data_IF_110257718145
#
_entry.id   IF_110257718145
#
_cell.length_a   1.000
_cell.length_b   1.000
_cell.length_c   1.000
_cell.angle_alpha   90.00
_cell.angle_beta   90.00
_cell.angle_gamma   90.00
#
_symmetry.space_group_name_H-M   'P 1'
#
loop_
_entity.id
_entity.type
_entity.pdbx_description
1 polymer ?
#
# COMPACT_ATOMS: atom_id res chain seq x y z
N UNK A 1 -27.37 -8.06 24.95
CA UNK A 1 -26.71 -8.53 23.30
C UNK A 1 -25.44 -7.54 23.03
N UNK A 2 -24.47 -8.30 22.90
CA UNK A 2 -23.18 -7.47 22.61
C UNK A 2 -23.35 -7.16 20.92
N UNK A 3 -23.56 -6.10 20.68
CA UNK A 3 -22.89 -5.52 19.25
C UNK A 3 -21.27 -5.11 19.32
N UNK A 4 -20.48 -5.74 20.21
CA UNK A 4 -19.11 -5.44 20.24
C UNK A 4 -18.10 -6.07 19.46
N UNK A 5 -18.71 -7.35 18.79
CA UNK A 5 -17.77 -8.56 18.15
C UNK A 5 -17.52 -8.13 16.71
N UNK A 6 -17.97 -7.52 16.16
CA UNK A 6 -18.08 -7.38 14.36
C UNK A 6 -16.86 -6.82 13.79
N UNK A 7 -16.46 -5.22 14.18
CA UNK A 7 -15.60 -4.46 13.89
C UNK A 7 -14.21 -5.29 14.34
N UNK A 8 -13.72 -5.66 14.97
CA UNK A 8 -12.57 -6.31 15.86
C UNK A 8 -11.94 -7.48 14.61
N UNK A 9 -13.03 -8.18 14.18
CA UNK A 9 -13.01 -9.44 13.13
C UNK A 9 -12.27 -9.12 11.97
N UNK A 10 -13.10 -8.21 11.81
CA UNK A 10 -12.67 -7.57 10.54
C UNK A 10 -11.23 -6.98 9.85
N UNK A 11 -10.68 -6.12 11.44
CA UNK A 11 -9.60 -5.25 11.70
C UNK A 11 -8.29 -6.61 11.69
N UNK A 12 -8.72 -7.24 12.25
CA UNK A 12 -7.89 -8.61 12.57
C UNK A 12 -7.78 -9.54 11.12
N UNK A 13 -8.78 -9.51 10.58
CA UNK A 13 -8.68 -10.51 9.38
C UNK A 13 -8.24 -9.49 8.28
N UNK A 14 -8.53 -7.88 8.26
CA UNK A 14 -7.44 -7.27 7.35
C UNK A 14 -6.27 -6.98 8.08
N UNK A 15 -6.09 -7.37 8.59
CA UNK A 15 -4.12 -7.75 8.95
C UNK A 15 -3.67 -9.31 8.97
N UNK A 16 -4.02 -10.12 8.89
CA UNK A 16 -4.17 -11.08 8.26
C UNK A 16 -3.94 -11.33 7.53
N UNK A 17 -5.28 -10.41 6.42
CA UNK A 17 -4.93 -10.32 4.99
C UNK A 17 -4.14 -9.56 4.44
N UNK A 18 -3.21 -8.52 5.15
CA UNK A 18 -2.45 -7.34 4.52
C UNK A 18 -1.17 -7.92 4.61
N UNK A 19 -1.10 -9.13 5.93
CA UNK A 19 0.14 -10.17 5.93
C UNK A 19 0.41 -11.02 4.99
N UNK A 20 -1.02 -11.68 4.94
CA UNK A 20 -1.39 -12.53 3.95
C UNK A 20 -1.25 -12.24 2.51
N UNK A 21 -1.80 -11.23 2.38
CA UNK A 21 -1.67 -10.63 0.44
C UNK A 21 -0.07 -10.20 0.71
N UNK A 22 0.38 -9.59 1.42
CA UNK A 22 2.12 -9.21 1.34
C UNK A 22 2.96 -10.31 1.57
N UNK A 23 2.22 -11.66 1.70
CA UNK A 23 3.55 -12.85 1.86
C UNK A 23 2.69 -13.83 0.52
N UNK A 24 1.79 -13.61 0.10
CA UNK A 24 0.77 -14.24 -1.24
C UNK A 24 0.91 -13.74 -1.90
N UNK A 25 0.88 -12.25 -2.21
CA UNK A 25 1.40 -11.75 -3.88
C UNK A 25 2.77 -12.55 -4.60
N UNK A 26 2.10 -13.80 -5.16
CA UNK A 26 2.68 -14.55 -6.20
C UNK A 26 4.12 -14.10 -6.56
N UNK A 27 5.00 -14.87 -5.63
CA UNK A 27 6.66 -15.07 -6.50
C UNK A 27 6.40 -15.86 -8.19
N UNK A 28 5.97 -14.71 -8.94
CA UNK A 28 6.18 -15.07 -10.35
C UNK A 28 7.53 -14.21 -10.49
N UNK A 29 8.58 -15.23 -9.97
CA UNK A 29 10.02 -14.42 -10.74
C UNK A 29 10.30 -15.35 -11.82
N UNK A 30 9.38 -13.79 -12.84
CA UNK A 30 9.71 -13.92 -14.17
C UNK A 30 10.54 -13.49 -14.27
N UNK A 31 12.04 -14.10 -14.09
CA UNK A 31 13.33 -13.83 -14.04
C UNK A 31 13.11 -14.27 -15.40
N UNK A 32 12.68 -13.92 -16.71
CA UNK A 32 12.98 -13.59 -18.12
C UNK A 32 14.31 -12.59 -18.12
N UNK A 33 15.63 -13.47 -18.31
CA UNK A 33 16.73 -13.03 -18.64
C UNK A 33 16.58 -11.78 -19.92
N UNK A 34 16.04 -11.42 -20.27
CA UNK A 34 15.73 -10.07 -21.21
C UNK A 34 15.93 -8.93 -20.60
N UNK A 35 17.07 -8.32 -20.32
CA UNK A 35 16.82 -6.68 -20.03
C UNK A 35 16.43 -5.68 -20.91
N UNK A 36 14.90 -6.35 -21.06
CA UNK A 36 13.92 -5.08 -21.90
C UNK A 36 14.27 -4.49 -20.39
N UNK A 37 14.84 -3.18 -21.13
CA UNK A 37 14.88 -1.57 -20.63
C UNK A 37 13.15 -1.55 -20.16
N UNK A 38 12.54 -1.27 -18.76
CA UNK A 38 11.13 -1.18 -18.30
C UNK A 38 11.22 0.36 -18.34
N UNK A 39 10.57 1.29 -19.30
CA UNK A 39 10.72 2.80 -18.85
C UNK A 39 9.75 3.22 -17.66
N UNK A 40 10.68 3.63 -16.39
CA UNK A 40 9.88 3.61 -15.27
C UNK A 40 8.62 4.65 -15.52
N UNK A 41 7.83 4.36 -14.33
CA UNK A 41 6.96 4.50 -14.67
C UNK A 41 6.74 6.28 -14.47
N UNK A 42 6.01 7.16 -15.26
CA UNK A 42 6.19 8.51 -15.09
C UNK A 42 5.09 9.40 -14.24
N UNK A 43 5.02 10.16 -13.60
CA UNK A 43 4.60 10.79 -12.15
C UNK A 43 4.41 11.63 -12.78
N UNK A 44 3.19 12.68 -13.81
CA UNK A 44 2.83 13.91 -14.01
C UNK A 44 3.03 14.86 -12.94
N UNK A 45 2.42 14.49 -11.84
CA UNK A 45 2.11 15.75 -10.28
C UNK A 45 3.20 15.52 -9.66
N UNK A 46 4.20 14.79 -9.78
CA UNK A 46 5.70 14.82 -8.70
C UNK A 46 5.19 16.25 -8.13
N UNK A 47 5.45 17.35 -8.99
CA UNK A 47 6.02 19.00 -8.49
C UNK A 47 5.86 19.53 -7.16
N UNK A 48 4.14 18.60 -7.24
CA UNK A 48 3.27 19.71 -6.31
C UNK A 48 2.91 18.43 -5.01
N UNK A 49 3.69 16.96 -5.41
CA UNK A 49 3.66 16.58 -3.88
C UNK A 49 5.15 16.58 -2.94
N UNK A 50 4.62 16.84 -1.82
CA UNK A 50 5.84 17.08 -0.77
C UNK A 50 6.56 15.91 -0.58
N UNK A 51 7.88 15.84 -0.27
CA UNK A 51 9.25 14.65 0.07
C UNK A 51 8.50 13.90 0.98
N UNK A 52 7.43 14.06 2.39
CA UNK A 52 7.65 13.16 3.13
C UNK A 52 5.98 12.88 3.15
N UNK A 53 5.34 12.51 1.45
CA UNK A 53 4.34 11.53 1.34
C UNK A 53 4.65 10.01 2.29
N UNK A 54 3.95 9.45 2.67
CA UNK A 54 4.07 8.57 2.80
C UNK A 54 3.16 6.92 1.98
N UNK A 55 2.02 7.54 1.08
CA UNK A 55 1.53 6.74 0.13
C UNK A 55 1.24 8.04 -0.68
N UNK A 56 0.99 7.39 -2.12
CA UNK A 56 0.74 7.99 -3.63
C UNK A 56 -0.20 7.00 -4.22
N UNK A 57 -1.47 7.35 -4.00
CA UNK A 57 -2.18 6.56 -5.14
C UNK A 57 -2.25 7.43 -6.49
N UNK A 58 -2.04 6.88 -7.88
CA UNK A 58 -2.07 7.50 -8.98
C UNK A 58 -3.41 6.89 -9.84
N UNK A 59 -4.04 7.63 -10.45
CA UNK A 59 -5.38 6.79 -11.30
C UNK A 59 -4.94 7.82 -12.79
N UNK A 60 -5.04 6.70 -14.00
CA UNK A 60 -4.96 7.94 -15.45
C UNK A 60 -6.17 7.56 -15.75
N UNK A 61 -7.42 7.36 -15.29
CA UNK A 61 -9.15 7.31 -15.48
C UNK A 61 -9.64 7.58 -14.26
N UNK A 62 -10.29 8.75 -13.71
CA UNK A 62 -10.90 9.30 -11.94
C UNK A 62 -11.83 8.08 -12.30
N UNK A 63 -12.58 7.37 -13.38
CA UNK A 63 -13.81 6.32 -12.86
C UNK A 63 -13.51 5.30 -12.02
N UNK A 64 -12.29 5.14 -12.32
CA UNK A 64 -11.90 4.00 -11.41
C UNK A 64 -11.22 4.28 -10.31
N UNK A 65 -11.29 5.60 -9.76
CA UNK A 65 -10.57 5.70 -8.52
C UNK A 65 -11.67 5.65 -7.41
N UNK A 66 -12.88 6.03 -8.04
CA UNK A 66 -14.23 5.95 -7.22
C UNK A 66 -14.27 4.46 -6.28
N UNK A 67 -14.49 3.82 -7.37
CA UNK A 67 -14.44 2.34 -6.90
C UNK A 67 -13.52 1.98 -5.89
N UNK A 68 -12.21 2.27 -6.27
CA UNK A 68 -11.16 2.12 -5.59
C UNK A 68 -11.24 2.92 -4.16
N UNK A 69 -11.23 4.15 -4.09
CA UNK A 69 -11.58 5.31 -2.79
C UNK A 69 -12.87 4.94 -2.09
N UNK A 70 -13.77 4.97 -2.49
CA UNK A 70 -15.12 4.76 -2.37
C UNK A 70 -16.04 3.71 -1.96
N UNK A 71 -15.64 2.63 -2.62
CA UNK A 71 -16.55 1.35 -2.25
C UNK A 71 -16.00 0.73 -1.32
N UNK A 72 -17.10 0.47 -0.10
CA UNK A 72 -17.29 -0.26 0.69
C UNK A 72 -17.47 -1.64 0.62
N UNK A 73 -17.72 -2.68 -0.67
CA UNK A 73 -18.12 -3.42 -0.80
C UNK A 73 -16.70 -4.66 -1.30
N UNK A 74 -15.44 -4.28 -1.89
CA UNK A 74 -14.31 -4.06 -1.55
C UNK A 74 -13.69 -4.52 -0.16
N UNK A 75 -12.45 -5.33 -0.22
CA UNK A 75 -11.87 -5.59 1.37
C UNK A 75 -11.34 -4.53 2.11
N UNK A 76 -11.43 -3.29 1.87
CA UNK A 76 -10.94 -2.23 2.55
C UNK A 76 -12.46 -0.77 2.55
N UNK A 77 -12.05 -0.78 4.27
CA UNK A 77 -13.18 0.45 4.16
C UNK A 77 -13.19 1.43 3.43
N UNK A 78 -13.74 2.95 2.81
CA UNK A 78 -13.63 3.28 1.75
C UNK A 78 -12.37 4.35 2.61
N UNK A 79 -11.35 4.39 1.88
CA UNK A 79 -10.35 5.43 2.34
C UNK A 79 -11.02 7.13 2.33
N UNK A 80 -12.50 7.26 1.43
CA UNK A 80 -13.05 8.42 1.75
C UNK A 80 -14.56 7.98 1.74
N UNK A 81 -15.53 8.51 2.00
CA UNK A 81 -16.92 7.62 2.16
C UNK A 81 -17.17 9.05 1.11
N UNK A 82 -18.21 8.84 0.24
CA UNK A 82 -18.17 9.40 -1.05
C UNK A 82 -19.31 11.39 -0.44
N UNK A 83 -19.73 10.78 1.07
CA UNK A 83 -20.38 12.37 1.77
C UNK A 83 -19.06 13.16 2.20
N UNK A 84 -17.98 12.58 2.29
CA UNK A 84 -16.62 13.48 3.06
C UNK A 84 -16.34 14.61 1.73
N UNK A 85 -15.73 15.38 2.44
CA UNK A 85 -15.03 16.62 1.65
C UNK A 85 -14.16 16.30 0.13
N UNK A 86 -13.73 15.46 0.70
CA UNK A 86 -12.83 14.46 -0.36
C UNK A 86 -13.84 13.64 -1.65
N UNK A 87 -14.27 12.76 -0.99
CA UNK A 87 -15.50 12.25 -1.67
C UNK A 87 -16.49 13.18 -2.69
N UNK A 88 -16.48 13.91 -2.01
CA UNK A 88 -17.27 15.21 -2.54
C UNK A 88 -16.39 16.00 -4.04
N UNK A 89 -15.13 15.95 -3.61
CA UNK A 89 -14.43 16.65 -4.88
C UNK A 89 -14.20 15.43 -5.83
N UNK A 90 -13.79 14.57 -5.51
CA UNK A 90 -13.94 12.94 -6.69
C UNK A 90 -14.81 13.28 -7.41
N UNK A 91 -16.10 12.55 -6.80
CA UNK A 91 -16.90 12.60 -7.52
C UNK A 91 -17.53 13.94 -8.79
N UNK A 92 -17.29 15.35 -8.00
CA UNK A 92 -17.37 16.51 -8.75
C UNK A 92 -16.18 16.49 -10.15
N UNK A 93 -15.48 15.51 -9.58
CA UNK A 93 -14.24 15.91 -11.17
C UNK A 93 -14.52 14.98 -12.22
N UNK A 94 -15.20 13.74 -11.74
CA UNK A 94 -15.25 12.43 -12.79
C UNK A 94 -15.89 12.84 -14.18
N UNK A 95 -16.94 13.84 -14.32
CA UNK A 95 -17.05 14.03 -15.67
C UNK A 95 -17.11 15.18 -16.21
N UNK A 96 -15.55 15.45 -15.85
CA UNK A 96 -15.34 17.24 -15.95
C UNK A 96 -13.78 17.04 -16.55
N UNK A 97 -13.37 16.27 -17.30
CA UNK A 97 -12.33 16.61 -18.41
C UNK A 97 -10.84 16.49 -17.37
N UNK A 98 -11.14 15.80 -16.28
CA UNK A 98 -9.87 15.19 -15.82
C UNK A 98 -8.97 13.99 -15.47
N UNK A 99 -8.06 13.85 -16.23
CA UNK A 99 -7.24 13.25 -17.03
C UNK A 99 -6.31 12.23 -15.91
N UNK A 100 -5.72 12.72 -14.79
CA UNK A 100 -5.51 12.17 -13.21
C UNK A 100 -5.91 12.17 -12.51
N UNK A 101 -5.80 11.50 -11.27
CA UNK A 101 -6.01 11.80 -9.90
C UNK A 101 -4.58 11.19 -9.46
N UNK A 102 -4.15 12.09 -8.79
CA UNK A 102 -3.02 11.59 -7.58
C UNK A 102 -3.48 11.83 -6.58
N UNK A 103 -3.70 11.01 -5.55
CA UNK A 103 -3.77 11.07 -3.62
C UNK A 103 -2.56 11.11 -2.94
N UNK A 104 -2.12 11.69 -2.10
CA UNK A 104 -0.27 11.73 -1.20
C UNK A 104 -1.39 11.79 -0.18
N UNK A 105 -0.72 10.85 0.86
CA UNK A 105 -1.34 10.71 2.15
C UNK A 105 0.07 11.55 2.78
N UNK A 106 -0.20 12.27 4.22
CA UNK A 106 0.70 13.07 4.73
C UNK A 106 0.34 13.10 6.22
N UNK A 107 1.75 12.97 7.15
CA UNK A 107 1.10 12.95 8.42
C UNK A 107 0.72 14.48 8.78
N UNK A 108 -0.49 14.89 9.53
CA UNK A 108 -0.64 16.00 9.85
C UNK A 108 -0.70 16.48 11.09
N UNK A 109 -1.11 15.41 11.72
CA UNK A 109 -0.96 15.53 13.39
C UNK A 109 -0.69 14.09 14.11
N UNK A 110 -0.64 14.03 15.33
CA UNK A 110 -0.75 12.81 16.13
C UNK A 110 -1.78 11.47 15.72
N UNK A 111 -1.42 10.36 15.36
CA UNK A 111 -1.67 9.76 14.59
C UNK A 111 -3.21 10.12 13.87
N UNK A 112 -2.64 11.01 13.09
CA UNK A 112 -3.96 11.93 11.90
C UNK A 112 -2.89 11.89 10.54
N UNK A 113 -3.28 11.18 9.13
CA UNK A 113 -2.96 11.58 8.34
C UNK A 113 -4.50 12.60 7.15
N UNK A 114 -3.54 13.58 6.73
CA UNK A 114 -4.15 13.82 5.59
C UNK A 114 -3.75 14.08 4.08
N UNK A 115 -5.00 13.72 2.92
CA UNK A 115 -4.57 13.74 1.94
C UNK A 115 -4.50 15.02 1.30
N UNK A 116 -3.17 14.84 0.22
CA UNK A 116 -3.32 16.04 -0.83
C UNK A 116 -3.62 15.53 -2.11
N UNK A 117 -5.01 16.45 -2.57
CA UNK A 117 -5.68 15.82 -3.68
C UNK A 117 -5.33 16.25 -4.86
N UNK A 118 -4.56 15.69 -5.98
CA UNK A 118 -4.39 16.40 -7.26
C UNK A 118 -5.10 16.20 -8.43
N UNK A 119 -5.91 16.89 -8.93
CA UNK A 119 -6.75 16.67 -10.06
C UNK A 119 -5.87 17.27 -11.37
N UNK A 120 -5.58 16.52 -12.49
CA UNK A 120 -4.83 16.85 -13.42
C UNK A 120 -5.36 17.13 -15.04
N UNK A 121 -5.40 17.83 -15.44
CA UNK A 121 -6.31 18.00 -17.18
C UNK A 121 -5.35 18.16 -18.20
N UNK A 122 -5.76 17.68 -18.90
CA UNK A 122 -4.93 17.13 -20.46
C UNK A 122 -4.66 18.29 -21.09
N UNK A 123 -5.55 19.60 -20.69
CA UNK A 123 -5.21 21.07 -21.82
C UNK A 123 -5.94 21.95 -21.21
N UNK A 124 -5.28 23.42 -21.12
CA UNK A 124 -5.52 24.48 -20.81
C UNK A 124 -7.07 25.35 -20.80
N UNK A 125 -8.22 24.44 -21.87
CA UNK A 125 -9.00 25.01 -22.30
C UNK A 125 -10.03 24.16 -21.24
N UNK A 126 -10.00 22.52 -20.84
CA UNK A 126 -10.14 21.67 -20.09
C UNK A 126 -9.91 22.23 -18.50
N UNK A 127 -8.66 22.70 -18.26
CA UNK A 127 -8.54 23.21 -16.79
C UNK A 127 -9.37 24.41 -16.72
N UNK A 128 -9.40 25.51 -17.87
CA UNK A 128 -10.02 26.80 -17.25
C UNK A 128 -11.42 26.48 -16.83
N UNK A 129 -12.12 25.94 -17.91
CA UNK A 129 -13.45 25.48 -18.10
C UNK A 129 -13.80 24.58 -16.64
N UNK A 130 -13.51 23.53 -16.66
CA UNK A 130 -13.63 22.87 -15.20
C UNK A 130 -12.98 23.11 -14.09
N UNK A 131 -11.66 23.27 -14.07
CA UNK A 131 -11.31 24.08 -12.61
C UNK A 131 -12.33 24.62 -12.47
N UNK A 132 -12.70 25.94 -13.02
CA UNK A 132 -13.91 26.68 -12.58
C UNK A 132 -15.19 26.58 -12.01
N UNK A 133 -15.51 25.54 -12.64
CA UNK A 133 -16.64 24.85 -12.60
C UNK A 133 -16.76 24.26 -11.26
N UNK A 134 -15.45 23.06 -10.99
CA UNK A 134 -15.31 22.38 -9.55
C UNK A 134 -15.01 23.18 -8.31
N UNK A 135 -14.40 24.36 -8.28
CA UNK A 135 -14.17 25.11 -7.44
C UNK A 135 -15.52 25.79 -7.34
N UNK A 136 -16.56 26.33 -7.61
CA UNK A 136 -17.82 26.83 -7.91
C UNK A 136 -18.73 26.29 -6.93
N UNK A 137 -18.78 24.80 -7.72
CA UNK A 137 -19.48 23.69 -7.00
C UNK A 137 -19.15 23.36 -5.64
N UNK A 138 -17.80 23.26 -5.36
CA UNK A 138 -17.40 23.69 -3.66
C UNK A 138 -17.42 24.77 -2.96
N UNK A 139 -18.03 25.71 -3.95
CA UNK A 139 -18.37 26.75 -3.11
C UNK A 139 -17.07 27.81 -2.48
N UNK A 140 -15.37 27.26 -3.57
CA UNK A 140 -14.48 27.56 -3.25
C UNK A 140 -14.04 29.51 -3.51
N UNK A 141 -13.88 29.94 -2.17
CA UNK A 141 -13.91 31.69 -2.35
C UNK A 141 -12.06 31.71 -2.06
N UNK A 142 -11.21 32.94 -2.09
CA UNK A 142 -9.98 32.91 -1.53
C UNK A 142 -10.64 33.54 -0.26
N UNK A 143 -9.36 32.58 0.53
CA UNK A 143 -9.30 33.07 2.02
C UNK A 143 -8.20 33.62 2.23
N UNK A 144 -7.07 32.93 1.81
CA UNK A 144 -6.00 33.46 2.20
C UNK A 144 -4.59 33.74 0.94
N UNK A 145 -3.48 33.99 1.11
CA UNK A 145 -2.76 33.84 0.13
C UNK A 145 -1.39 33.40 0.87
N UNK A 146 -0.13 32.83 0.36
CA UNK A 146 0.74 31.71 0.82
C UNK A 146 2.00 31.86 0.17
N UNK A 147 3.31 32.13 0.48
CA UNK A 147 3.97 32.92 -0.28
C UNK A 147 3.65 32.66 -1.87
N UNK A 148 2.60 33.97 -2.22
CA UNK A 148 2.27 34.41 -3.17
C UNK A 148 1.39 33.75 -4.10
N UNK A 149 1.06 32.86 -3.69
CA UNK A 149 -0.19 31.86 -3.93
C UNK A 149 -1.38 31.84 -3.50
N UNK A 150 -2.56 31.99 -4.02
CA UNK A 150 -4.06 32.32 -3.85
C UNK A 150 -3.93 30.88 -3.61
N UNK A 151 -5.16 30.84 -1.61
CA UNK A 151 -5.51 29.96 -1.28
C UNK A 151 -7.21 30.04 -1.56
N UNK A 152 -7.63 29.30 -2.00
CA UNK A 152 -9.16 29.35 -2.16
C UNK A 152 -9.72 28.08 -0.93
N UNK A 153 -11.03 27.96 -0.33
CA UNK A 153 -11.73 27.60 0.64
C UNK A 153 -13.11 27.10 0.24
N UNK A 154 -13.36 25.82 0.23
CA UNK A 154 -14.70 25.73 0.14
C UNK A 154 -15.19 24.42 0.32
N UNK A 155 -16.89 23.64 0.83
CA UNK A 155 -16.64 22.12 0.65
C UNK A 155 -15.74 21.71 1.84
N UNK A 156 -14.92 22.43 2.71
CA UNK A 156 -14.06 21.50 3.67
C UNK A 156 -12.93 21.32 3.44
N UNK A 157 -12.72 22.00 2.31
CA UNK A 157 -11.23 21.95 1.45
C UNK A 157 -10.32 23.13 1.40
N UNK A 158 -9.55 23.41 1.08
CA UNK A 158 -8.45 23.93 0.44
C UNK A 158 -7.50 23.66 -0.61
N UNK A 159 -7.65 24.66 -1.61
CA UNK A 159 -7.52 24.61 -2.88
C UNK A 159 -6.14 25.67 -3.21
N UNK A 160 -5.22 25.22 -4.55
CA UNK A 160 -4.68 25.97 -4.92
C UNK A 160 -4.52 25.74 -6.06
N UNK A 161 -4.01 26.33 -7.59
CA UNK A 161 -4.14 26.16 -9.04
C UNK A 161 -2.28 26.34 -9.24
N UNK A 162 -2.43 25.44 -9.45
CA UNK A 162 -0.58 25.13 -10.92
C UNK A 162 -0.68 24.61 -11.74
N UNK A 163 -0.11 25.31 -12.88
CA UNK A 163 -0.17 25.17 -14.56
C UNK A 163 -1.87 23.88 -14.38
N UNK A 164 -1.89 23.05 -15.33
CA UNK A 164 -2.66 22.65 -15.64
C UNK A 164 -3.18 21.38 -14.17
N UNK A 165 -2.87 22.01 -13.11
CA UNK A 165 -3.67 20.74 -11.94
C UNK A 165 -3.96 22.07 -10.66
N UNK A 166 -5.15 21.30 -10.51
CA UNK A 166 -5.64 21.41 -8.89
C UNK A 166 -5.49 20.87 -8.04
N UNK A 167 -4.55 21.59 -7.13
CA UNK A 167 -3.95 21.12 -6.09
C UNK A 167 -5.38 21.34 -4.43
N UNK A 168 -5.69 20.35 -4.01
CA UNK A 168 -6.53 20.59 -2.73
C UNK A 168 -6.33 19.74 -1.49
N UNK A 169 -6.67 20.15 -0.04
CA UNK A 169 -6.77 19.28 1.16
C UNK A 169 -7.54 19.86 2.25
N UNK A 170 -8.12 19.28 2.77
CA UNK A 170 -8.36 19.40 3.93
C UNK A 170 -7.59 20.10 5.15
N UNK A 171 -6.09 19.77 5.09
CA UNK A 171 -5.48 19.77 6.10
C UNK A 171 -4.12 21.31 5.47
N UNK A 172 -4.49 22.82 6.08
CA UNK A 172 -4.00 23.78 5.94
C UNK A 172 -2.09 23.67 5.31
N UNK A 173 -2.17 22.96 6.36
CA UNK A 173 -0.77 22.50 6.45
C UNK A 173 -0.06 21.69 5.59
N UNK A 174 -0.79 20.84 5.31
CA UNK A 174 -0.57 20.12 3.73
C UNK A 174 -0.60 20.38 2.58
N UNK A 175 -1.61 21.73 2.79
CA UNK A 175 -1.39 22.38 1.43
C UNK A 175 -0.38 23.43 0.97
N UNK A 176 -0.05 24.23 2.27
CA UNK A 176 1.40 24.96 2.64
C UNK A 176 2.11 24.30 2.34
N UNK A 177 2.88 23.31 2.64
CA UNK A 177 3.57 22.29 2.45
C UNK A 177 3.69 22.12 1.01
N UNK A 178 2.76 21.61 0.13
CA UNK A 178 3.12 21.70 -1.14
C UNK A 178 3.44 22.95 -1.48
N UNK A 179 2.91 23.88 -1.54
CA UNK A 179 3.04 25.44 -1.93
C UNK A 179 4.57 25.91 -1.57
N UNK A 180 5.08 25.23 -0.75
CA UNK A 180 6.08 25.49 -0.33
C UNK A 180 7.44 24.56 -1.66
N UNK A 181 6.82 23.34 -1.60
CA UNK A 181 7.98 22.22 -2.11
C UNK A 181 7.64 22.87 -3.84
N UNK A 182 6.79 23.59 -4.19
CA UNK A 182 6.49 23.91 -5.57
C UNK A 182 7.61 25.56 -5.32
N UNK A 183 7.26 26.03 -4.65
CA UNK A 183 8.22 27.51 -4.73
C UNK A 183 10.12 27.18 -4.87
N UNK A 184 10.43 26.08 -4.18
CA UNK A 184 11.39 25.53 -3.76
C UNK A 184 11.93 24.72 -4.82
N UNK A 185 11.33 24.35 -5.70
CA UNK A 185 11.05 23.23 -6.97
C UNK A 185 11.66 21.84 -6.40
N UNK A 186 11.55 21.77 -5.59
CA UNK A 186 11.70 20.36 -4.60
C UNK A 186 10.49 19.37 -4.99
N UNK A 187 10.37 18.00 -4.45
CA UNK A 187 9.60 17.55 -4.59
C UNK A 187 9.47 15.89 -4.07
N UNK A 188 8.47 15.36 -4.28
CA UNK A 188 8.48 13.96 -3.26
C UNK A 188 9.69 12.68 -4.50
N UNK A 189 9.99 13.10 -5.54
CA UNK A 189 11.52 12.76 -6.56
C UNK A 189 12.99 13.17 -5.47
N UNK A 190 12.91 14.16 -4.96
CA UNK A 190 13.53 14.21 -3.81
C UNK A 190 13.99 12.97 -2.97
N UNK A 191 13.26 12.42 -2.57
CA UNK A 191 13.22 10.96 -1.45
C UNK A 191 13.80 9.90 -2.86
N UNK A 192 15.28 9.18 -2.45
CA UNK A 192 16.12 8.72 -3.20
C UNK A 192 14.88 7.36 -2.86
N UNK A 193 14.62 6.77 -1.94
CA UNK A 193 13.91 5.50 -2.66
C UNK A 193 12.85 5.65 -3.03
N UNK A 194 12.17 6.65 -3.03
CA UNK A 194 10.81 7.06 -3.76
C UNK A 194 11.20 6.92 -5.66
N UNK A 195 11.94 7.65 -5.61
CA UNK A 195 12.62 8.12 -7.08
C UNK A 195 13.06 6.85 -7.38
N UNK A 196 13.76 5.84 -6.88
CA UNK A 196 13.96 4.54 -7.76
C UNK A 196 13.25 3.72 -7.24
N UNK A 197 11.83 3.41 -6.67
CA UNK A 197 10.84 2.95 -6.80
C UNK A 197 10.04 3.12 -8.50
N UNK A 198 9.76 4.28 -8.28
CA UNK A 198 9.06 4.76 -9.06
C UNK A 198 10.07 4.43 -10.74
N UNK A 199 11.57 4.75 -10.61
CA UNK A 199 12.04 4.18 -11.64
C UNK A 199 11.75 2.89 -12.42
N UNK A 200 12.09 1.83 -11.60
CA UNK A 200 12.20 0.46 -11.60
C UNK A 200 10.40 -0.31 -11.59
N UNK A 201 9.08 0.65 -11.36
CA UNK A 201 8.05 0.38 -11.33
C UNK A 201 7.63 0.42 -12.79
N UNK A 202 6.86 -0.40 -13.35
CA UNK A 202 6.71 -0.58 -14.93
C UNK A 202 5.36 0.41 -15.03
N UNK A 203 5.38 0.79 -16.63
CA UNK A 203 3.81 2.00 -16.36
C UNK A 203 2.74 0.65 -16.45
N UNK A 204 2.14 1.76 -14.94
CA UNK A 204 0.63 1.51 -15.68
C UNK A 204 -0.23 2.31 -15.12
N UNK A 205 -1.80 2.27 -15.52
CA UNK A 205 -2.42 3.36 -15.34
C UNK A 205 -3.15 3.42 -14.00
N UNK A 206 -2.81 2.20 -12.94
CA UNK A 206 -3.35 2.70 -11.35
C UNK A 206 -2.43 2.28 -10.63
N UNK A 207 -1.93 3.14 -9.90
CA UNK A 207 -0.30 2.80 -9.56
C UNK A 207 -0.28 3.21 -7.90
N UNK A 208 0.01 2.54 -7.08
CA UNK A 208 0.02 3.04 -5.45
C UNK A 208 1.26 2.80 -5.10
N UNK A 209 1.57 3.50 -4.85
CA UNK A 209 2.87 3.47 -3.95
C UNK A 209 3.02 3.52 -2.36
N UNK A 210 3.95 2.89 -1.69
CA UNK A 210 3.62 2.97 -0.60
C UNK A 210 4.79 2.56 0.64
N UNK A 211 4.85 4.01 1.35
CA UNK A 211 6.18 4.23 2.56
C UNK A 211 6.59 3.02 3.91
N UNK A 212 6.58 1.59 3.30
CA UNK A 212 6.67 0.29 4.39
C UNK A 212 7.19 0.93 5.65
N UNK A 213 8.24 1.57 5.54
CA UNK A 213 8.94 2.30 6.91
C UNK A 213 8.02 3.13 7.59
N UNK A 214 7.49 3.59 6.86
CA UNK A 214 6.59 4.66 7.47
C UNK A 214 4.98 3.95 8.64
N UNK A 215 5.11 2.41 8.23
CA UNK A 215 3.50 2.14 7.80
C UNK A 215 3.12 2.36 9.70
N UNK A 216 3.86 2.43 10.58
CA UNK A 216 3.54 2.93 12.03
C UNK A 216 2.62 4.14 11.75
N UNK A 217 2.82 5.02 11.30
CA UNK A 217 2.05 6.15 11.16
C UNK A 217 0.39 5.45 9.88
N UNK A 218 0.49 4.86 9.27
CA UNK A 218 -0.82 4.45 8.29
C UNK A 218 -1.67 3.70 9.59
N UNK A 219 -1.14 2.62 9.99
CA UNK A 219 -1.53 2.00 11.35
C UNK A 219 -2.11 2.78 12.49
N UNK A 220 -1.30 4.16 13.33
CA UNK A 220 -1.92 4.35 14.05
C UNK A 220 -2.78 5.07 13.56
N UNK A 221 -2.86 5.63 12.44
CA UNK A 221 -4.21 6.58 11.55
C UNK A 221 -5.45 5.65 11.63
N UNK A 222 -5.40 4.53 10.94
CA UNK A 222 -5.70 3.30 10.41
C UNK A 222 -6.79 2.35 11.57
N UNK A 223 -5.77 1.97 12.67
CA UNK A 223 -6.16 0.96 13.42
C UNK A 223 -6.72 1.54 15.06
N UNK A 224 -7.17 0.60 15.99
CA UNK A 224 -6.97 0.40 17.36
C UNK A 224 -6.27 0.17 17.75
N UNK A 225 -5.91 0.83 19.37
CA UNK A 225 -4.71 0.71 19.98
C UNK A 225 -3.90 -0.78 20.06
N UNK A 226 -4.53 -1.46 20.31
CA UNK A 226 -4.57 -3.32 20.80
C UNK A 226 -3.78 -3.78 19.29
N UNK A 227 -3.98 -3.14 18.24
CA UNK A 227 -3.02 -3.81 16.77
C UNK A 227 -1.86 -2.76 16.76
N UNK A 228 -1.85 -1.43 17.65
CA UNK A 228 -0.49 -0.87 17.25
C UNK A 228 1.17 -1.34 17.27
N UNK A 229 1.19 -2.26 18.23
CA UNK A 229 1.88 -3.44 18.59
C UNK A 229 2.71 -4.44 17.31
N UNK A 230 1.69 -4.27 16.48
CA UNK A 230 2.01 -4.95 15.02
C UNK A 230 3.15 -4.31 13.84
N UNK A 231 2.74 -2.95 14.45
CA UNK A 231 2.99 -2.00 13.03
C UNK A 231 4.84 -2.10 13.17
N UNK A 232 5.84 -2.31 14.62
CA UNK A 232 6.76 -2.40 14.44
C UNK A 232 7.05 -3.81 13.57
N UNK A 233 6.29 -5.02 13.56
CA UNK A 233 6.60 -5.85 12.44
C UNK A 233 6.76 -5.37 10.76
N UNK A 234 5.03 -4.67 10.45
CA UNK A 234 5.12 -3.71 9.38
C UNK A 234 6.29 -3.25 8.19
N UNK A 235 6.77 -2.44 9.60
CA UNK A 235 7.68 -1.20 9.15
C UNK A 235 9.09 -1.72 8.60
N UNK A 236 9.30 -3.16 9.28
CA UNK A 236 10.63 -4.35 8.54
C UNK A 236 9.97 -5.15 7.56
N UNK A 237 9.01 -5.04 7.07
CA UNK A 237 8.56 -6.06 5.37
C UNK A 237 9.23 -5.36 4.70
N UNK A 238 9.41 -4.13 4.32
CA UNK A 238 10.64 -3.55 2.83
C UNK A 238 10.39 -2.16 3.81
N UNK A 239 11.65 -1.75 2.41
CA UNK A 239 11.67 0.19 2.16
C UNK A 239 10.34 0.82 2.11
N UNK A 240 9.90 0.77 0.43
CA UNK A 240 8.81 0.84 -0.14
C UNK A 240 8.41 -0.32 -0.90
N UNK A 241 6.43 -0.34 -1.19
CA UNK A 241 6.16 -1.29 -2.11
C UNK A 241 5.06 -0.31 -3.11
N UNK A 242 5.16 -0.99 -4.27
CA UNK A 242 4.41 -0.56 -5.76
C UNK A 242 3.66 -1.97 -6.06
N UNK A 243 2.57 -1.16 -6.13
CA UNK A 243 1.18 -1.95 -6.49
C UNK A 243 0.38 -1.56 -7.59
N UNK A 244 0.80 -2.17 -9.26
CA UNK A 244 0.04 -1.74 -9.89
C UNK A 244 -1.60 -2.37 -9.10
N UNK A 245 -2.59 -2.26 -10.01
CA UNK A 245 -4.23 -2.19 -9.52
C UNK A 245 -5.17 -2.06 -10.88
N UNK A 246 -5.69 -3.71 -10.90
CA UNK A 246 -6.37 -3.53 -12.06
C UNK A 246 -7.78 -4.05 -11.96
N UNK A 247 -9.16 -3.85 -11.88
CA UNK A 247 -10.29 -4.27 -12.06
C UNK A 247 -10.78 -5.09 -13.54
N UNK A 248 -11.39 -6.05 -13.19
CA UNK A 248 -11.62 -7.19 -14.24
C UNK A 248 -12.68 -7.83 -13.74
N UNK A 249 -13.79 -7.37 -14.28
CA UNK A 249 -15.27 -7.72 -14.27
C UNK A 249 -15.61 -8.03 -12.23
N UNK A 250 -15.60 -8.96 -11.53
CA UNK A 250 -15.67 -9.27 -10.36
C UNK A 250 -14.63 -9.33 -9.42
N UNK A 251 -13.40 -9.05 -9.75
CA UNK A 251 -12.31 -9.44 -9.45
C UNK A 251 -11.50 -8.06 -9.08
N UNK A 252 -10.50 -7.92 -8.00
CA UNK A 252 -9.34 -6.88 -8.29
C UNK A 252 -8.66 -7.45 -7.93
N UNK A 253 -7.33 -7.24 -9.36
CA UNK A 253 -6.42 -7.96 -9.36
C UNK A 253 -4.71 -6.73 -8.88
N UNK A 254 -4.05 -7.12 -8.08
CA UNK A 254 -3.19 -6.75 -7.93
C UNK A 254 -1.59 -6.77 -8.14
N UNK A 255 -0.85 -6.24 -8.22
CA UNK A 255 0.39 -6.75 -9.08
C UNK A 255 1.49 -5.53 -8.41
N UNK A 256 3.23 -6.33 -8.14
CA UNK A 256 3.77 -5.57 -7.69
C UNK A 256 4.88 -5.44 -7.22
N UNK A 257 5.55 -4.84 -6.62
CA UNK A 257 7.14 -5.16 -6.30
C UNK A 257 7.71 -4.39 -4.68
N UNK A 258 8.42 -4.97 -3.96
CA UNK A 258 9.06 -4.79 -2.70
C UNK A 258 10.50 -4.22 -3.05
N UNK A 259 10.58 -3.30 -2.31
CA UNK A 259 11.99 -2.18 -2.81
C UNK A 259 12.67 -2.10 -1.11
N UNK A 260 13.91 -3.45 -1.56
CA UNK A 260 14.05 -3.36 -0.13
C UNK A 260 15.76 -2.84 0.26
N UNK A 261 15.61 -1.35 0.64
CA UNK A 261 16.93 -0.94 0.86
C UNK A 261 17.83 -1.03 2.33
N UNK A 262 17.17 -2.06 3.32
CA UNK A 262 17.74 -2.27 4.59
C UNK A 262 18.41 -3.67 4.36
N UNK A 263 18.61 -4.12 3.20
CA UNK A 263 18.94 -5.56 2.79
C UNK A 263 18.67 -6.61 3.89
N UNK A 264 19.02 -7.31 4.21
CA UNK A 264 18.74 -8.94 5.35
C UNK A 264 17.76 -8.34 6.51
N UNK A 265 17.60 -6.76 6.79
CA UNK A 265 16.89 -6.66 7.45
C UNK A 265 15.69 -6.40 7.21
N UNK A 266 15.21 -6.12 5.68
CA UNK A 266 13.64 -6.42 4.98
C UNK A 266 13.30 -7.71 5.24
N UNK A 267 12.06 -7.84 5.91
CA UNK A 267 11.39 -9.39 6.06
C UNK A 267 11.55 -10.09 4.56
N UNK A 268 10.73 -8.99 3.48
CA UNK A 268 10.27 -9.69 2.33
C UNK A 268 12.17 -10.31 1.50
N UNK A 269 13.07 -9.94 1.66
CA UNK A 269 14.71 -10.63 1.26
C UNK A 269 14.82 -11.95 1.85
N UNK A 270 13.82 -12.19 2.73
CA UNK A 270 13.83 -13.89 2.74
C UNK A 270 13.34 -14.73 1.73
N UNK A 271 12.48 -14.13 0.94
CA UNK A 271 11.94 -14.84 -0.08
C UNK A 271 12.90 -14.44 -1.85
N UNK A 272 13.67 -13.94 -1.34
CA UNK A 272 14.77 -13.12 -2.91
C UNK A 272 15.38 -14.35 -3.42
N UNK A 273 15.33 -15.42 -2.67
CA UNK A 273 16.24 -16.73 -3.29
C UNK A 273 15.58 -18.01 -3.09
N UNK A 274 14.27 -17.81 -2.79
CA UNK A 274 13.01 -18.89 -2.58
C UNK A 274 12.49 -18.68 -3.72
N UNK A 275 12.54 -20.45 -4.25
CA UNK A 275 11.88 -20.19 -5.81
C UNK A 275 10.55 -21.04 -5.99
N UNK A 276 9.61 -20.55 -6.12
CA UNK A 276 8.34 -20.97 -5.88
C UNK A 276 7.97 -23.07 -5.67
N UNK A 277 7.60 -23.59 -4.94
CA UNK A 277 7.04 -24.89 -4.62
C UNK A 277 5.64 -25.04 -5.08
N UNK A 278 5.21 -26.37 -5.24
CA UNK A 278 3.75 -26.51 -6.20
C UNK A 278 3.01 -27.15 -4.27
N UNK A 279 2.10 -26.00 -4.62
CA UNK A 279 0.99 -26.38 -3.31
C UNK A 279 -0.15 -27.43 -3.89
N UNK A 280 -0.46 -28.14 -2.72
CA UNK A 280 -0.97 -29.25 -2.73
C UNK A 280 -1.92 -29.08 -1.16
N UNK A 281 -1.96 -28.12 -0.68
CA UNK A 281 -2.72 -27.36 0.47
C UNK A 281 -4.44 -28.00 0.33
N UNK A 282 -5.07 -28.01 -0.82
CA UNK A 282 -6.63 -28.71 -0.78
C UNK A 282 -6.72 -30.25 -1.05
N UNK A 283 -5.36 -30.88 -0.62
CA UNK A 283 -5.58 -32.58 -0.91
C UNK A 283 -5.57 -32.69 0.54
N UNK A 284 -4.36 -31.80 1.02
CA UNK A 284 -4.44 -32.51 2.68
C UNK A 284 -5.01 -32.04 3.30
N UNK A 285 -5.82 -30.80 3.47
CA UNK A 285 -6.28 -29.95 4.61
C UNK A 285 -8.18 -30.71 4.52
N UNK A 286 -8.32 -30.76 6.39
CA UNK A 286 -9.42 -31.07 6.37
C UNK A 286 -10.84 -30.05 5.82
N UNK A 287 -11.69 -30.45 5.42
CA UNK A 287 -13.04 -29.78 4.52
C UNK A 287 -13.48 -28.83 5.36
N UNK A 288 -13.34 -29.04 6.82
CA UNK A 288 -13.85 -28.13 7.86
C UNK A 288 -12.78 -26.92 8.20
N UNK A 289 -11.63 -26.92 7.38
CA UNK A 289 -10.61 -25.78 7.75
C UNK A 289 -11.18 -24.36 7.40
N UNK A 290 -10.80 -23.78 8.69
CA UNK A 290 -11.04 -22.40 8.55
C UNK A 290 -10.40 -21.04 7.43
N UNK A 291 -9.25 -21.27 7.84
CA UNK A 291 -8.00 -20.92 7.67
C UNK A 291 -7.00 -21.70 7.54
N UNK A 292 -6.11 -21.07 6.38
CA UNK A 292 -4.76 -21.91 6.24
C UNK A 292 -4.15 -20.97 5.39
N UNK A 293 -2.73 -21.17 5.60
CA UNK A 293 -1.76 -20.53 4.93
C UNK A 293 -0.27 -21.22 4.82
N UNK A 294 -0.10 -21.32 3.73
CA UNK A 294 1.18 -22.42 3.02
C UNK A 294 2.54 -21.25 2.36
N UNK A 295 3.64 -22.40 2.59
CA UNK A 295 4.44 -21.64 1.89
C UNK A 295 5.09 -23.37 1.67
N UNK A 296 5.03 -23.04 0.22
CA UNK A 296 5.95 -23.74 -0.68
C UNK A 296 6.76 -23.57 -1.34
N UNK A 297 8.19 -23.70 -1.22
CA UNK A 297 9.89 -23.46 -2.08
C UNK A 297 10.04 -24.71 -2.08
N UNK A 298 11.07 -24.53 -3.38
CA UNK A 298 11.76 -25.68 -4.45
C UNK A 298 12.90 -25.89 -3.14
N UNK A 299 13.69 -25.18 -2.29
CA UNK A 299 14.34 -24.94 -1.13
C UNK A 299 14.57 -24.15 -0.27
N UNK A 300 14.27 -25.10 0.87
CA UNK A 300 14.17 -25.02 1.82
C UNK A 300 15.16 -24.88 3.00
N UNK A 301 16.04 -24.99 2.67
CA UNK A 301 17.28 -24.83 3.27
C UNK A 301 17.60 -23.27 3.06
N UNK A 302 17.63 -22.83 1.73
CA UNK A 302 17.80 -21.43 1.74
C UNK A 302 16.93 -20.31 2.14
N UNK A 303 15.77 -21.12 2.10
CA UNK A 303 15.11 -19.80 2.59
C UNK A 303 14.77 -19.70 4.11
N UNK A 304 15.38 -20.78 5.02
CA UNK A 304 15.75 -20.79 6.13
C UNK A 304 16.67 -20.13 6.75
N UNK A 305 17.55 -20.42 5.59
CA UNK A 305 19.28 -19.54 5.60
C UNK A 305 19.23 -18.02 5.95
N UNK A 306 18.30 -17.85 5.33
CA UNK A 306 18.07 -16.42 4.61
C UNK A 306 16.83 -15.58 5.55
N UNK A 307 15.85 -16.40 6.84
CA UNK A 307 15.43 -16.23 7.80
C UNK A 307 15.82 -16.41 8.86
N UNK A 308 17.43 -17.16 8.98
CA UNK A 308 18.39 -16.89 10.22
C UNK A 308 18.62 -15.56 10.09
N UNK A 309 19.20 -15.20 8.79
CA UNK A 309 20.24 -13.65 8.61
C UNK A 309 19.27 -12.75 8.76
N UNK A 310 17.85 -12.77 8.66
CA UNK A 310 16.67 -11.34 8.90
C UNK A 310 16.77 -11.85 10.87
N UNK A 311 16.62 -12.56 11.13
CA UNK A 311 16.29 -12.54 12.62
C UNK A 311 17.59 -11.95 13.23
N UNK A 312 19.03 -12.28 12.85
CA UNK A 312 20.19 -11.66 13.91
C UNK A 312 20.20 -10.64 13.32
N UNK A 313 19.90 -9.95 12.29
CA UNK A 313 19.71 -8.57 12.17
C UNK A 313 18.78 -7.94 13.09
N UNK A 314 18.60 -8.83 14.38
CA UNK A 314 17.26 -7.79 15.13
C UNK A 314 17.74 -8.68 16.62
N UNK A 315 18.41 -10.00 16.31
CA UNK A 315 18.34 -10.37 17.85
C UNK A 315 19.83 -11.54 18.01
N UNK A 316 20.46 -11.56 18.88
CA UNK A 316 21.53 -12.38 19.06
C UNK A 316 20.74 -13.43 19.18
N UNK A 317 21.19 -14.43 18.07
CA UNK A 317 20.38 -16.07 18.02
C UNK A 317 21.72 -17.16 18.28
N UNK A 318 21.57 -17.84 18.98
CA UNK A 318 22.68 -19.23 19.34
C UNK A 318 22.53 -19.86 17.65
N UNK A 319 23.86 -19.51 17.03
CA UNK A 319 23.89 -20.52 15.89
C UNK A 319 24.07 -21.79 16.21
N UNK A 320 23.92 -22.99 17.32
CA UNK A 320 24.09 -24.35 16.81
C UNK A 320 22.48 -24.92 17.39
N UNK A 321 21.97 -24.34 18.11
CA UNK A 321 20.40 -24.26 18.29
C UNK A 321 19.36 -24.08 17.20
N UNK A 322 19.49 -22.68 16.06
CA UNK A 322 19.43 -22.68 14.41
C UNK A 322 19.86 -24.06 13.59
N UNK A 323 20.87 -24.28 13.76
CA UNK A 323 21.80 -25.29 13.26
C UNK A 323 20.63 -26.76 13.80
N UNK A 324 20.37 -26.88 14.78
CA UNK A 324 19.95 -28.34 15.22
C UNK A 324 17.88 -28.13 15.11
N UNK A 325 17.48 -27.16 15.24
CA UNK A 325 16.53 -26.93 14.70
C UNK A 325 16.13 -26.84 12.99
N UNK A 326 17.08 -26.36 12.32
CA UNK A 326 17.42 -26.83 10.53
C UNK A 326 17.77 -28.15 10.57
N UNK A 327 18.46 -29.01 10.72
CA UNK A 327 18.63 -30.34 10.88
C UNK A 327 17.43 -31.06 10.74
N UNK A 328 16.77 -30.84 12.35
CA UNK A 328 15.35 -31.70 12.61
C UNK A 328 14.10 -31.42 11.50
N UNK A 329 14.12 -29.86 10.72
CA UNK A 329 12.92 -29.11 9.96
C UNK A 329 13.63 -29.99 8.84
N UNK A 330 14.30 -30.12 8.38
CA UNK A 330 15.24 -30.85 7.07
C UNK A 330 15.30 -32.08 6.55
N UNK A 331 15.46 -33.27 7.74
CA UNK A 331 15.31 -34.71 8.37
C UNK A 331 13.43 -34.89 7.26
N UNK A 332 13.11 -33.61 7.82
CA UNK A 332 10.82 -33.96 7.12
C UNK A 332 11.46 -34.56 5.99
N UNK A 333 12.33 -33.54 4.97
CA UNK A 333 12.17 -33.45 3.63
C UNK A 333 11.27 -32.99 3.09
N UNK A 334 10.95 -31.73 3.58
CA UNK A 334 9.74 -30.56 3.54
C UNK A 334 9.56 -30.21 2.27
N UNK A 335 8.29 -29.94 1.54
CA UNK A 335 7.89 -29.53 -0.01
C UNK A 335 6.39 -28.50 -0.02
N UNK A 336 6.43 -28.25 1.63
CA UNK A 336 5.26 -27.57 2.27
C UNK A 336 5.24 -27.20 3.44
N UNK A 337 4.84 -25.72 4.01
CA UNK A 337 5.12 -25.79 5.18
C UNK A 337 3.46 -25.09 5.56
N UNK A 338 2.53 -25.42 5.94
CA UNK A 338 1.47 -25.42 6.23
C UNK A 338 0.72 -24.97 7.59
N UNK A 339 0.15 -23.58 8.19
CA UNK A 339 -0.56 -22.88 9.47
C UNK A 339 -1.88 -23.08 9.05
N UNK A 340 -2.71 -24.36 9.66
CA UNK A 340 -4.07 -24.30 9.23
C UNK A 340 -4.80 -23.82 10.47
N UNK A 341 -6.09 -23.44 10.55
CA UNK A 341 -7.05 -23.44 11.57
C UNK A 341 -7.98 -24.38 11.44
N UNK A 342 -8.35 -25.27 12.44
CA UNK A 342 -9.12 -26.50 12.38
C UNK A 342 -9.85 -26.37 13.54
N UNK A 343 -11.73 -27.16 13.32
CA UNK A 343 -12.03 -27.23 14.61
C UNK A 343 -11.51 -28.47 15.32
N UNK A 344 -11.18 -28.23 16.14
CA UNK A 344 -10.88 -29.55 17.44
C UNK A 344 -11.67 -29.53 18.85
N UNK A 345 -12.66 -30.72 18.76
CA UNK A 345 -13.52 -30.61 19.58
C UNK A 345 -14.59 -29.28 20.04
N UNK A 346 -14.71 -28.87 21.16
CA UNK A 346 -15.41 -27.54 20.99
C UNK A 346 -14.34 -25.90 20.64
N UNK A 347 -13.47 -26.11 19.97
CA UNK A 347 -12.88 -24.93 19.82
C UNK A 347 -12.00 -25.08 18.78
N UNK A 348 -11.55 -23.79 17.96
CA UNK A 348 -10.97 -23.49 16.83
C UNK A 348 -8.95 -23.95 17.29
N UNK A 349 -8.06 -24.95 16.71
CA UNK A 349 -6.61 -24.36 17.08
C UNK A 349 -5.88 -24.93 15.92
N UNK A 350 -4.89 -23.58 15.85
CA UNK A 350 -3.99 -24.09 14.87
C UNK A 350 -3.12 -24.73 15.25
N UNK A 351 -3.07 -25.38 13.72
CA UNK A 351 -2.02 -26.66 13.84
C UNK A 351 -0.98 -26.25 12.41
N UNK A 352 0.40 -26.91 12.71
CA UNK A 352 1.50 -26.89 11.68
C UNK A 352 1.48 -28.12 11.41
N UNK A 353 1.65 -28.27 9.69
CA UNK A 353 1.60 -29.65 8.91
C UNK A 353 2.88 -29.32 8.14
N UNK A 354 3.57 -30.61 7.93
CA UNK A 354 4.84 -30.34 7.13
C UNK A 354 4.31 -31.51 6.03
N UNK A 355 4.64 -30.89 5.08
CA UNK A 355 4.29 -31.89 3.75
C UNK A 355 5.63 -32.04 3.21
N UNK A 356 5.82 -33.37 3.17
CA UNK A 356 6.89 -34.56 3.09
C UNK A 356 6.72 -34.92 1.52
N UNK A 357 7.83 -35.39 1.17
CA UNK A 357 7.93 -36.30 0.27
C UNK A 357 7.76 -38.01 0.54
#
# INVERSE_FOLDING_TARGET
>A
MRKINKIYITVTFFLLALIVTVVFFYFKNNYNGNNTFVTGFKLSTVSVIPTDAIAVLHFNRISNSIDFLSDTSHMFPPLYPSSSPVGNLINLSVYRGVSQLTVSFHYSAKNEMSPLVILYFDSDSSFTSNSSYILRKMSAIKESSYNGVDILAGGGMKFFKRGRMVVASNSLIILQSSIRHVKSGASIMDNSNFKEIVASTPNGDHMCFFNIQQFGKIFSSFTEYPYWKYADFFSKISSWCSFKYEINGSGVYLSGDMYNTRGRRDFATIFQYAEAGSSQLSDVLPYNTLVALSISVKDFDKLLNSFYEYKRSYKVIDPSLFENDKQWFMSQNPEELVLALLPYKSSYRWVTLIRSN
#
